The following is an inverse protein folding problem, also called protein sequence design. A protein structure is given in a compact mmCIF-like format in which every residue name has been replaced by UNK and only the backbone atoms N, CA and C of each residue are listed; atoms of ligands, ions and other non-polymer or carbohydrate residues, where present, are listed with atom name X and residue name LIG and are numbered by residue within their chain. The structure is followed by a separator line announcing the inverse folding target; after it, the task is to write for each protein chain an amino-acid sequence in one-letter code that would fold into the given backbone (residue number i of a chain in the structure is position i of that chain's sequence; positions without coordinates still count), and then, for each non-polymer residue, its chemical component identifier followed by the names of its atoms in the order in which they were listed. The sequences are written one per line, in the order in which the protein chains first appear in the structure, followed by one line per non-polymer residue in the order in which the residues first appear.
data_IF_473860704247
#
_entry.id   IF_473860704247
#
_cell.length_a   1.000
_cell.length_b   1.000
_cell.length_c   1.000
_cell.angle_alpha   90.00
_cell.angle_beta   90.00
_cell.angle_gamma   90.00
#
_symmetry.space_group_name_H-M   'P 1'
#
loop_
_entity.id
_entity.type
_entity.pdbx_description
1 polymer ?
#
# COMPACT_ATOMS: atom_id res chain seq x y z
N UNK A 1 21.59 -2.31 -9.48
CA UNK A 1 20.63 -2.13 -8.57
C UNK A 1 20.43 -3.46 -8.53
N UNK A 2 19.86 -3.62 -6.69
CA UNK A 2 20.11 -4.59 -6.28
C UNK A 2 18.90 -5.92 -6.56
N UNK A 3 17.77 -5.91 -6.89
CA UNK A 3 16.60 -6.26 -6.83
C UNK A 3 15.95 -6.13 -8.88
N UNK A 4 16.46 -5.35 -10.09
CA UNK A 4 15.74 -5.00 -11.28
C UNK A 4 14.52 -5.85 -11.13
N UNK A 5 13.59 -4.71 -10.44
CA UNK A 5 12.04 -4.64 -10.30
C UNK A 5 11.31 -3.60 -10.58
N UNK A 6 10.15 -3.63 -10.82
CA UNK A 6 9.37 -2.30 -11.28
C UNK A 6 9.12 -1.73 -9.24
N UNK A 7 9.11 -0.85 -9.16
CA UNK A 7 8.62 -0.39 -7.86
C UNK A 7 7.45 0.43 -7.85
N UNK A 8 6.14 -0.19 -6.80
CA UNK A 8 5.24 0.95 -6.70
C UNK A 8 5.14 1.20 -5.32
N UNK A 9 4.47 2.66 -5.09
CA UNK A 9 3.78 3.28 -3.97
C UNK A 9 2.60 3.02 -3.68
N UNK A 10 1.83 2.31 -3.08
CA UNK A 10 0.27 2.15 -3.24
C UNK A 10 -0.08 3.48 -1.96
N UNK A 11 -1.29 4.01 -1.96
CA UNK A 11 -1.63 4.90 -0.81
C UNK A 11 -3.08 4.68 -1.63
N UNK A 12 -3.79 3.59 -0.54
CA UNK A 12 -5.56 3.54 -0.44
C UNK A 12 -6.00 4.76 0.95
N UNK A 13 -7.16 5.47 -0.51
CA UNK A 13 -7.69 6.63 0.60
C UNK A 13 -8.78 6.26 1.24
N UNK A 14 -9.36 6.41 2.07
CA UNK A 14 -11.23 5.85 3.05
C UNK A 14 -11.93 7.19 1.99
N UNK A 15 -11.36 8.53 1.66
CA UNK A 15 -11.79 9.35 1.39
C UNK A 15 -12.11 9.78 -0.64
N UNK A 16 -12.94 10.56 -0.41
CA UNK A 16 -13.23 10.73 -2.43
C UNK A 16 -11.63 11.70 -2.13
N UNK A 17 -10.61 11.16 -3.59
CA UNK A 17 -9.74 12.11 -4.07
C UNK A 17 -10.01 13.72 -4.04
N UNK A 18 -11.36 13.64 -4.69
CA UNK A 18 -11.92 15.09 -5.39
C UNK A 18 -12.30 15.88 -3.37
N UNK A 19 -12.51 15.09 -2.43
CA UNK A 19 -12.71 15.63 -1.04
C UNK A 19 -11.20 15.58 -0.18
N UNK A 20 -10.51 15.42 -0.38
CA UNK A 20 -9.16 15.33 0.52
C UNK A 20 -8.75 16.94 -0.23
N UNK A 21 -8.47 17.15 1.66
CA UNK A 21 -8.69 18.30 2.17
C UNK A 21 -6.89 18.97 1.59
N UNK A 22 -6.46 20.38 1.54
CA UNK A 22 -5.51 21.22 1.05
C UNK A 22 -4.02 20.07 1.65
N UNK A 23 -4.28 20.23 2.64
CA UNK A 23 -2.52 19.76 3.50
C UNK A 23 -2.69 18.30 2.76
N UNK A 24 -3.92 17.37 2.95
CA UNK A 24 -3.19 16.18 2.64
C UNK A 24 -3.21 15.87 1.15
N UNK A 25 -3.73 17.10 -0.04
CA UNK A 25 -3.00 16.99 -0.96
C UNK A 25 -1.47 17.11 -1.07
N UNK A 26 -1.07 18.17 -0.43
CA UNK A 26 0.09 18.69 -0.71
C UNK A 26 0.84 16.99 -0.03
N UNK A 27 0.56 16.52 1.39
CA UNK A 27 1.74 15.00 1.51
C UNK A 27 1.61 14.06 0.81
N UNK A 28 0.09 13.99 -0.26
CA UNK A 28 0.30 12.44 -1.62
C UNK A 28 1.50 13.54 -2.85
N UNK A 29 1.53 14.65 -3.15
CA UNK A 29 2.30 15.56 -4.11
C UNK A 29 4.07 14.82 -3.26
N UNK A 30 4.07 15.24 -2.23
CA UNK A 30 5.64 15.14 -1.43
C UNK A 30 5.76 13.21 -1.59
N UNK A 31 4.80 12.70 -1.30
CA UNK A 31 5.04 11.47 -1.98
C UNK A 31 5.10 10.95 -3.06
N UNK A 32 4.50 11.70 -4.02
CA UNK A 32 4.90 11.47 -5.57
C UNK A 32 6.02 11.64 -6.01
N UNK A 33 6.83 12.69 -5.18
CA UNK A 33 7.82 13.45 -5.69
C UNK A 33 8.98 12.70 -5.27
N UNK A 34 8.70 12.16 -3.93
CA UNK A 34 9.47 11.13 -3.34
C UNK A 34 9.68 9.68 -4.30
N UNK A 35 8.31 9.30 -4.70
CA UNK A 35 8.48 7.98 -5.09
C UNK A 35 9.30 7.98 -6.69
N UNK A 36 9.06 9.22 -7.36
CA UNK A 36 9.74 10.05 -8.63
C UNK A 36 10.85 9.70 -8.16
N UNK A 37 11.66 9.74 -7.46
CA UNK A 37 13.14 10.07 -7.36
C UNK A 37 13.83 8.84 -7.28
N UNK A 38 12.90 7.34 -6.97
CA UNK A 38 13.70 6.27 -6.65
C UNK A 38 13.04 5.96 -8.30
N UNK A 39 12.63 5.88 -9.18
CA UNK A 39 12.40 5.46 -10.63
C UNK A 39 11.14 4.64 -10.06
N UNK A 40 10.27 4.94 -9.35
CA UNK A 40 9.44 4.37 -9.02
C UNK A 40 8.02 4.68 -9.30
N UNK A 41 6.90 4.04 -9.82
CA UNK A 41 5.35 4.47 -9.73
C UNK A 41 5.01 5.08 -8.31
N UNK A 42 3.83 5.46 -8.87
CA UNK A 42 3.10 6.19 -7.21
C UNK A 42 1.57 6.14 -7.93
N UNK A 43 0.43 4.68 -6.76
CA UNK A 43 -0.32 4.70 -7.48
C UNK A 43 -1.36 4.94 -5.99
N UNK A 44 -2.41 5.97 -6.49
CA UNK A 44 -3.72 6.48 -5.93
C UNK A 44 -4.68 5.21 -6.14
N UNK A 45 -5.29 5.24 -4.82
CA UNK A 45 -6.75 4.42 -4.61
C UNK A 45 -7.62 5.01 -3.89
N UNK A 46 -8.53 4.40 -4.15
CA UNK A 46 -9.98 5.04 -3.05
C UNK A 46 -10.56 3.76 -2.77
N UNK A 47 -10.91 3.79 -1.20
CA UNK A 47 -11.07 2.24 -0.84
C UNK A 47 -12.91 2.15 -1.25
N UNK A 48 -13.55 3.51 -1.59
CA UNK A 48 -14.68 3.71 -1.75
C UNK A 48 -15.31 2.47 -1.29
N UNK A 49 -15.48 2.93 0.12
CA UNK A 49 -16.80 1.66 1.15
C UNK A 49 -15.80 0.42 1.32
N UNK A 50 -15.09 0.16 0.77
CA UNK A 50 -14.29 -1.12 0.84
C UNK A 50 -13.37 -1.20 2.01
N UNK A 51 -12.64 -2.63 2.07
CA UNK A 51 -11.49 -2.30 3.02
C UNK A 51 -10.39 -1.82 2.55
N UNK A 52 -9.44 -1.52 2.92
CA UNK A 52 -8.56 -1.08 2.45
C UNK A 52 -7.65 -2.14 1.71
N UNK A 53 -7.38 -3.49 2.49
CA UNK A 53 -6.56 -4.22 1.94
C UNK A 53 -7.47 -5.17 0.94
N UNK A 54 -8.86 -5.04 0.33
CA UNK A 54 -9.39 -5.35 -0.86
C UNK A 54 -8.81 -4.74 -1.94
N UNK A 55 -8.23 -3.60 -1.79
CA UNK A 55 -7.76 -2.74 -2.63
C UNK A 55 -6.52 -2.74 -2.89
N UNK A 56 -5.71 -2.98 -1.65
CA UNK A 56 -4.64 -3.61 -2.07
C UNK A 56 -4.06 -4.79 -2.87
N UNK A 57 -5.16 -6.05 -2.52
CA UNK A 57 -5.19 -7.08 -3.23
C UNK A 57 -5.61 -7.12 -4.69
N UNK A 58 -6.59 -6.24 -5.12
CA UNK A 58 -6.73 -5.56 -6.41
C UNK A 58 -5.79 -5.25 -7.25
N UNK A 59 -4.89 -3.99 -6.38
CA UNK A 59 -3.66 -2.99 -6.92
C UNK A 59 -2.46 -4.09 -7.35
N UNK A 60 -2.45 -5.23 -6.41
CA UNK A 60 -1.36 -6.10 -6.44
C UNK A 60 -1.42 -7.40 -7.66
N UNK A 61 -2.67 -7.40 -8.07
CA UNK A 61 -3.35 -8.45 -8.97
C UNK A 61 -2.85 -7.46 -10.61
N UNK A 62 -3.34 -6.68 -10.29
CA UNK A 62 -3.41 -5.57 -11.60
C UNK A 62 -2.12 -5.43 -12.03
N UNK A 63 -1.20 -4.95 -11.00
CA UNK A 63 0.39 -4.70 -11.62
C UNK A 63 0.99 -5.75 -11.49
N UNK A 64 0.79 -7.18 -10.98
CA UNK A 64 1.17 -8.32 -11.06
C UNK A 64 2.07 -8.15 -10.03
N UNK A 65 1.81 -7.72 -9.00
CA UNK A 65 2.98 -7.32 -8.09
C UNK A 65 3.39 -9.11 -7.44
N UNK A 66 4.60 -9.01 -7.11
CA UNK A 66 5.54 -10.45 -6.60
C UNK A 66 5.56 -10.19 -4.75
N UNK A 67 5.83 -8.93 -4.60
CA UNK A 67 6.45 -8.98 -3.12
C UNK A 67 5.62 -7.62 -2.97
N UNK A 68 5.56 -7.41 -1.11
CA UNK A 68 4.51 -6.33 -0.97
C UNK A 68 5.33 -6.01 0.48
N UNK A 69 5.96 -4.77 0.66
CA UNK A 69 6.83 -4.26 1.79
C UNK A 69 5.69 -3.20 2.58
N UNK A 70 5.69 -3.91 4.04
CA UNK A 70 4.74 -2.65 5.08
C UNK A 70 5.44 -2.78 6.08
N UNK A 71 5.03 -1.37 6.67
CA UNK A 71 5.62 -0.79 7.52
C UNK A 71 5.09 -1.54 8.97
N UNK A 72 5.76 -1.40 10.33
CA UNK A 72 4.97 -2.13 11.15
C UNK A 72 3.76 -1.25 12.05
N UNK A 73 3.76 -0.06 11.64
CA UNK A 73 2.51 0.32 11.96
C UNK A 73 1.20 0.35 10.97
N UNK A 74 1.77 0.00 9.78
CA UNK A 74 0.93 -0.13 8.24
C UNK A 74 0.36 -1.68 9.47
N UNK A 75 1.37 -2.66 9.59
CA UNK A 75 0.98 -4.26 10.09
C UNK A 75 0.13 -4.35 11.91
N UNK A 76 -0.24 -2.96 12.71
CA UNK A 76 -1.17 -2.94 13.67
C UNK A 76 -2.24 -2.78 13.08
N UNK A 77 -2.52 -1.56 12.24
CA UNK A 77 -3.68 -0.76 11.53
C UNK A 77 -4.53 -1.51 11.21
N UNK A 78 -3.69 -2.47 10.22
CA UNK A 78 -4.79 -3.68 9.22
C UNK A 78 -5.40 -4.64 10.28
N UNK A 79 -4.33 -5.48 11.22
CA UNK A 79 -4.80 -6.10 12.77
C UNK A 79 -5.71 -5.99 13.31
N UNK A 80 -6.11 -4.43 13.78
CA UNK A 80 -7.40 -3.72 14.06
C UNK A 80 -8.69 -4.15 13.39
N UNK A 81 -8.15 -3.88 11.72
CA UNK A 81 -9.83 -4.35 11.05
C UNK A 81 -10.38 -5.51 10.84
N UNK A 82 -9.67 -6.32 12.18
CA UNK A 82 -10.01 -7.94 12.19
C UNK A 82 -11.76 -8.15 11.71
N UNK A 83 -11.76 -8.80 11.05
CA UNK A 83 -13.05 -9.73 11.06
C UNK A 83 -12.57 -11.17 10.43
N UNK A 84 -11.41 -11.04 9.77
CA UNK A 84 -10.48 -12.28 9.46
C UNK A 84 -9.41 -11.46 8.70
N UNK A 85 -8.11 -12.21 9.39
CA UNK A 85 -7.02 -11.71 9.11
C UNK A 85 -6.57 -11.48 7.59
N UNK A 86 -6.47 -9.83 7.42
CA UNK A 86 -6.08 -9.67 6.23
C UNK A 86 -5.15 -10.03 5.08
N UNK A 87 -3.85 -10.34 6.32
CA UNK A 87 -2.52 -10.83 6.13
C UNK A 87 -3.35 -12.89 5.57
N UNK A 88 -3.96 -13.08 6.29
CA UNK A 88 -4.61 -14.60 6.03
C UNK A 88 -5.15 -14.82 4.40
N UNK A 89 -6.27 -13.36 4.62
CA UNK A 89 -6.51 -13.06 2.69
C UNK A 89 -5.24 -12.91 2.15
N UNK A 90 -5.17 -12.08 1.89
CA UNK A 90 -3.83 -11.79 1.03
C UNK A 90 -2.97 -13.20 0.78
N UNK A 91 -2.51 -13.61 1.78
CA UNK A 91 -1.94 -14.79 1.71
C UNK A 91 -2.49 -16.10 1.30
N UNK A 92 -3.78 -16.08 1.45
CA UNK A 92 -4.88 -17.04 0.76
C UNK A 92 -4.75 -17.16 -0.24
N UNK A 93 -5.11 -15.87 -0.82
CA UNK A 93 -5.51 -15.18 -2.16
C UNK A 93 -4.73 -14.94 -3.43
N UNK A 94 -3.08 -14.82 -3.00
CA UNK A 94 -1.92 -14.65 -2.92
C UNK A 94 -0.67 -15.32 -3.04
N UNK A 95 -1.05 -16.57 -3.47
CA UNK A 95 0.20 -18.03 -3.48
C UNK A 95 0.96 -17.83 -3.77
N UNK A 96 1.56 -16.58 -4.21
CA UNK A 96 2.85 -15.98 -5.21
C UNK A 96 3.40 -14.71 -4.67
N UNK A 97 2.73 -14.14 -3.54
CA UNK A 97 3.13 -12.50 -3.00
C UNK A 97 3.63 -12.98 -1.69
N UNK A 98 5.08 -12.50 -1.28
CA UNK A 98 5.42 -12.36 -0.55
C UNK A 98 5.47 -11.26 0.01
N UNK A 99 5.34 -11.29 1.69
CA UNK A 99 4.87 -9.84 2.43
C UNK A 99 5.88 -9.68 3.80
N UNK A 100 6.44 -8.73 3.40
CA UNK A 100 7.56 -7.87 4.23
C UNK A 100 7.29 -6.80 5.04
N UNK A 101 7.32 -7.36 6.66
CA UNK A 101 6.97 -6.23 7.73
C UNK A 101 8.53 -5.58 7.53
N UNK A 102 8.55 -4.44 7.68
CA UNK A 102 9.57 -3.66 8.09
C UNK A 102 9.81 -2.92 9.60
N UNK A 103 10.62 -3.22 9.91
CA UNK A 103 10.23 -2.13 11.70
C UNK A 103 10.83 -0.58 11.09
N UNK A 104 9.61 0.18 11.77
CA UNK A 104 10.72 1.66 11.90
C UNK A 104 12.10 1.44 13.23
N UNK A 105 13.33 1.67 12.23
CA UNK A 105 14.31 1.84 12.51
C UNK A 105 14.57 2.94 13.34
N UNK A 106 13.99 3.93 13.35
CA UNK A 106 13.67 5.66 13.87
C UNK A 106 13.09 5.48 14.83
N UNK A 107 13.13 5.26 16.21
CA UNK A 107 12.96 5.56 17.46
C UNK A 107 13.44 7.14 17.54
#
# INVERSE_FOLDING_TARGET
DRLNAELYVLNVERENINSISAGKKQTIEEWKSLTNQFDASFVLEEAKGRKPADVIIEVARRLQVTQILLGQSARTRWEEIRKGSIVNEIMRQTKYIDIHIVADQRG
#
